data_IF_369768136069
#
_entry.id   IF_369768136069
#
_cell.length_a   1.000
_cell.length_b   1.000
_cell.length_c   1.000
_cell.angle_alpha   90.00
_cell.angle_beta   90.00
_cell.angle_gamma   90.00
#
_symmetry.space_group_name_H-M   'P 1'
#
loop_
_entity.id
_entity.type
_entity.pdbx_description
1 polymer ?
#
# COMPACT_ATOMS: atom_id res chain seq x y z
N UNK A 1 1.49 -33.92 36.13
CA UNK A 1 1.30 -31.85 35.83
C UNK A 1 0.15 -31.60 35.61
N UNK A 2 0.08 -30.04 36.61
CA UNK A 2 -0.86 -29.56 36.40
C UNK A 2 -1.72 -28.83 34.90
N UNK A 3 -2.80 -28.81 34.90
CA UNK A 3 -3.40 -28.78 33.24
C UNK A 3 -2.58 -27.47 32.57
N UNK A 4 -2.60 -26.03 33.87
CA UNK A 4 -2.32 -24.94 33.43
C UNK A 4 -0.51 -24.80 33.02
N UNK A 5 -0.01 -25.68 33.67
CA UNK A 5 1.67 -26.22 32.86
C UNK A 5 1.68 -26.89 31.43
N UNK A 6 0.68 -27.65 31.19
CA UNK A 6 0.72 -28.18 30.14
C UNK A 6 0.42 -27.43 28.83
N UNK A 7 -0.71 -26.50 28.81
CA UNK A 7 -1.42 -24.90 27.73
C UNK A 7 -0.02 -24.12 28.24
N UNK A 8 0.83 -23.78 29.14
CA UNK A 8 1.94 -22.65 29.06
C UNK A 8 3.11 -22.97 27.90
N UNK A 9 2.93 -24.50 27.71
CA UNK A 9 4.47 -24.91 26.79
C UNK A 9 3.37 -25.28 25.88
N UNK A 10 2.63 -26.13 25.19
CA UNK A 10 1.81 -26.44 24.28
C UNK A 10 1.26 -25.37 23.12
N UNK A 11 1.25 -24.47 24.16
CA UNK A 11 0.60 -22.98 23.27
C UNK A 11 1.60 -21.89 22.36
N UNK A 12 3.03 -22.11 23.43
CA UNK A 12 4.02 -21.60 22.86
C UNK A 12 4.79 -22.20 21.44
N UNK A 13 4.82 -23.54 21.58
CA UNK A 13 4.92 -24.90 20.63
C UNK A 13 4.14 -25.14 19.59
N UNK A 14 2.50 -25.06 19.47
CA UNK A 14 2.27 -25.33 18.37
C UNK A 14 2.33 -23.64 17.79
N UNK A 15 2.25 -22.49 18.24
CA UNK A 15 2.46 -21.00 17.70
C UNK A 15 4.11 -20.95 17.07
N UNK A 16 4.87 -21.64 17.33
CA UNK A 16 6.08 -22.24 17.15
C UNK A 16 6.07 -22.80 15.92
N UNK A 17 5.03 -24.40 15.96
CA UNK A 17 5.24 -25.43 14.72
C UNK A 17 4.19 -24.18 13.80
N UNK A 18 3.61 -23.80 13.94
CA UNK A 18 2.64 -23.16 12.46
C UNK A 18 3.76 -21.69 12.05
N UNK A 19 3.88 -21.03 12.78
CA UNK A 19 5.18 -20.31 12.27
C UNK A 19 6.29 -20.54 11.23
N UNK A 20 6.90 -21.54 11.91
CA UNK A 20 7.91 -22.63 11.21
C UNK A 20 6.96 -23.32 9.90
N UNK A 21 5.89 -23.64 9.71
CA UNK A 21 4.96 -24.07 8.48
C UNK A 21 5.07 -22.92 7.92
N UNK A 22 4.06 -21.57 8.08
CA UNK A 22 3.73 -20.55 7.14
C UNK A 22 5.46 -20.15 6.64
N UNK A 23 6.74 -19.98 7.64
CA UNK A 23 8.16 -19.48 7.32
C UNK A 23 8.71 -20.12 6.31
N UNK A 24 7.95 -22.26 6.16
CA UNK A 24 8.54 -23.20 5.39
C UNK A 24 7.58 -22.50 3.94
N UNK A 25 6.40 -22.40 4.22
CA UNK A 25 5.71 -22.01 2.76
C UNK A 25 6.06 -20.62 2.47
N UNK A 26 6.34 -19.81 2.49
CA UNK A 26 6.38 -18.42 2.21
C UNK A 26 8.02 -18.37 2.46
N UNK A 27 8.90 -19.31 1.90
CA UNK A 27 10.14 -19.12 1.96
C UNK A 27 10.66 -18.24 0.93
N UNK A 28 10.25 -18.20 -0.15
CA UNK A 28 10.50 -16.72 -1.13
C UNK A 28 10.03 -15.68 -0.79
N UNK A 29 9.53 -15.15 0.09
CA UNK A 29 9.43 -14.01 0.91
C UNK A 29 10.47 -13.79 2.21
N UNK A 30 10.50 -14.48 2.84
CA UNK A 30 11.83 -14.47 3.89
C UNK A 30 13.23 -14.77 3.33
N UNK A 31 13.32 -15.10 1.81
CA UNK A 31 14.89 -15.11 1.20
C UNK A 31 14.72 -13.62 0.44
N UNK A 32 13.74 -13.32 0.10
CA UNK A 32 14.04 -11.47 -0.83
C UNK A 32 14.35 -10.50 0.69
N UNK A 33 15.40 -9.89 0.30
CA UNK A 33 15.65 -9.48 0.92
C UNK A 33 15.55 -7.71 0.79
N UNK A 34 14.72 -7.72 -0.46
CA UNK A 34 13.61 -6.74 -0.75
C UNK A 34 12.42 -7.02 -0.27
N UNK A 35 11.71 -7.74 0.14
CA UNK A 35 10.92 -7.49 0.89
C UNK A 35 10.53 -6.74 1.87
N UNK A 36 9.30 -5.93 1.59
CA UNK A 36 8.71 -5.18 3.10
C UNK A 36 8.72 -5.29 3.92
N UNK A 37 8.60 -6.77 4.56
CA UNK A 37 8.68 -6.87 5.68
C UNK A 37 10.17 -6.09 6.49
N UNK A 38 11.30 -6.12 5.47
CA UNK A 38 12.83 -5.35 5.83
C UNK A 38 12.40 -4.61 5.65
N UNK A 39 12.31 -3.61 5.14
CA UNK A 39 12.10 -2.08 4.63
C UNK A 39 11.59 -1.73 5.97
N UNK A 40 10.24 -2.22 6.36
CA UNK A 40 9.74 -1.69 7.70
C UNK A 40 10.22 -1.99 8.95
N UNK A 41 10.92 -3.14 9.23
CA UNK A 41 12.33 -3.55 10.53
C UNK A 41 13.14 -2.24 10.40
N UNK A 42 14.31 -2.36 9.17
CA UNK A 42 15.13 -1.40 8.93
C UNK A 42 15.00 0.40 9.62
N UNK A 43 13.40 0.89 8.58
CA UNK A 43 13.38 1.73 9.15
C UNK A 43 12.49 1.95 10.79
N UNK A 44 11.48 0.97 11.22
CA UNK A 44 11.85 1.23 12.59
C UNK A 44 12.63 1.02 13.48
N UNK A 45 13.86 0.49 13.22
CA UNK A 45 15.21 0.35 13.79
C UNK A 45 16.05 2.39 13.92
N UNK A 46 15.73 2.61 12.94
CA UNK A 46 15.90 4.23 12.88
C UNK A 46 14.77 5.16 13.50
N UNK A 47 14.22 4.59 13.83
CA UNK A 47 13.00 5.43 14.64
C UNK A 47 12.12 5.79 14.08
N UNK A 48 11.63 5.79 12.01
CA UNK A 48 10.73 5.76 11.70
C UNK A 48 9.52 4.86 11.48
N UNK A 49 8.10 5.54 12.22
CA UNK A 49 6.86 4.64 12.63
C UNK A 49 5.47 5.44 11.86
N UNK A 50 5.27 4.00 11.62
CA UNK A 50 3.58 4.33 10.96
C UNK A 50 3.61 4.91 9.72
N UNK A 51 3.10 6.26 9.16
CA UNK A 51 3.15 6.53 7.87
C UNK A 51 4.10 7.90 7.96
N UNK A 52 4.89 8.12 9.07
CA UNK A 52 5.53 9.09 9.16
C UNK A 52 5.11 10.48 9.81
N UNK A 53 5.84 11.65 9.80
CA UNK A 53 5.34 12.85 10.27
C UNK A 53 4.25 13.53 9.82
N UNK A 54 3.15 13.12 10.01
CA UNK A 54 1.74 14.17 9.15
C UNK A 54 2.45 16.07 9.23
N UNK A 55 2.17 16.72 8.47
CA UNK A 55 1.69 17.78 8.44
C UNK A 55 1.29 18.72 7.23
N UNK A 56 0.97 19.86 6.90
CA UNK A 56 0.94 20.69 5.90
C UNK A 56 2.51 21.20 5.52
N UNK A 57 2.74 20.14 4.16
CA UNK A 57 4.03 21.05 3.84
C UNK A 57 4.05 21.37 2.27
N UNK A 58 2.78 21.80 1.99
CA UNK A 58 2.03 22.90 0.96
C UNK A 58 3.36 22.48 -0.41
N UNK A 59 3.42 21.51 -0.57
CA UNK A 59 4.16 20.92 -1.88
C UNK A 59 3.66 21.05 -3.03
N UNK A 60 2.48 22.11 -3.51
CA UNK A 60 1.57 22.63 -4.74
C UNK A 60 2.35 21.92 -6.24
N UNK A 61 2.11 20.84 -6.00
CA UNK A 61 2.35 20.08 -7.39
C UNK A 61 1.25 20.37 -8.00
N UNK A 62 1.44 20.48 -9.36
CA UNK A 62 0.50 20.51 -10.78
C UNK A 62 -0.19 19.50 -10.70
N UNK A 63 -1.88 19.04 -10.84
CA UNK A 63 -2.55 17.70 -11.45
C UNK A 63 -2.61 17.47 -12.17
N UNK A 64 -2.36 18.75 -13.24
CA UNK A 64 -2.42 19.04 -14.80
C UNK A 64 -1.58 17.66 -15.68
N UNK A 65 -2.41 16.74 -16.66
CA UNK A 65 -2.14 15.97 -17.45
C UNK A 65 -2.62 14.27 -16.75
N UNK A 66 -3.12 14.44 -15.57
CA UNK A 66 -3.92 13.46 -15.11
C UNK A 66 -4.50 12.62 -15.96
N UNK A 67 -4.88 11.61 -15.92
CA UNK A 67 -5.90 10.74 -16.80
C UNK A 67 -6.64 9.93 -15.57
N UNK A 68 -7.81 9.42 -15.69
CA UNK A 68 -8.35 8.57 -14.60
C UNK A 68 -7.89 7.01 -14.64
N UNK A 69 -7.35 6.57 -13.57
CA UNK A 69 -7.17 5.34 -13.41
C UNK A 69 -5.43 5.61 -12.87
N UNK A 70 -4.46 6.74 -13.07
CA UNK A 70 -2.84 7.40 -13.03
C UNK A 70 -2.97 7.06 -11.40
N UNK A 71 -2.05 6.39 -10.68
CA UNK A 71 -1.76 6.74 -9.31
C UNK A 71 -1.40 7.38 -8.49
N UNK A 72 -1.34 8.34 -7.44
CA UNK A 72 -0.69 9.18 -6.98
C UNK A 72 -0.03 8.49 -5.76
N UNK A 73 1.30 8.91 -5.20
CA UNK A 73 1.93 8.82 -4.09
C UNK A 73 2.01 10.01 -3.20
N UNK A 74 1.71 9.44 -1.88
CA UNK A 74 2.41 10.71 -0.91
C UNK A 74 3.25 10.20 -0.03
N UNK A 75 4.46 10.96 0.63
CA UNK A 75 5.25 10.56 0.99
C UNK A 75 5.30 11.93 2.60
N UNK A 76 5.47 11.11 3.67
CA UNK A 76 5.56 11.98 4.92
C UNK A 76 7.42 11.41 5.26
N UNK A 77 7.68 12.30 6.16
CA UNK A 77 9.32 12.15 6.48
C UNK A 77 8.97 10.78 7.89
N UNK A 78 9.90 10.11 7.99
CA UNK A 78 9.87 9.03 8.93
C UNK A 78 8.64 8.32 8.85
N UNK A 79 8.36 7.94 7.37
CA UNK A 79 7.90 6.81 7.31
C UNK A 79 8.16 5.45 7.35
N UNK A 80 7.79 4.56 7.45
CA UNK A 80 8.17 3.46 8.35
C UNK A 80 7.94 2.26 6.56
N UNK A 81 7.26 2.71 5.70
CA UNK A 81 7.05 1.77 4.48
C UNK A 81 7.42 1.93 3.25
N UNK A 82 8.51 3.05 3.22
CA UNK A 82 9.14 3.57 2.50
C UNK A 82 9.46 5.11 2.40
N UNK A 83 9.63 5.37 1.01
CA UNK A 83 9.88 6.67 0.39
C UNK A 83 8.68 7.16 0.71
N UNK A 84 7.30 6.57 0.23
CA UNK A 84 6.00 6.61 0.20
C UNK A 84 5.21 6.28 1.20
N UNK A 85 4.17 6.97 1.75
CA UNK A 85 2.91 6.57 2.46
C UNK A 85 2.27 6.60 2.68
N UNK A 86 1.71 6.69 1.42
CA UNK A 86 0.04 7.03 0.81
C UNK A 86 -0.01 6.14 -0.47
N UNK A 87 -1.35 6.28 -0.94
CA UNK A 87 -1.57 5.96 -2.47
C UNK A 87 -2.82 6.05 -2.70
N UNK A 88 -3.20 6.84 -3.76
CA UNK A 88 -4.22 6.65 -4.13
C UNK A 88 -4.54 6.64 -5.80
N UNK A 89 -5.83 6.35 -6.42
CA UNK A 89 -6.20 6.10 -7.72
C UNK A 89 -6.84 7.94 -8.42
N UNK A 90 -6.89 8.20 -9.36
CA UNK A 90 -7.26 9.04 -9.74
C UNK A 90 -8.65 8.75 -10.52
N UNK A 91 -9.57 9.49 -10.42
CA UNK A 91 -10.82 9.39 -10.63
C UNK A 91 -11.43 10.21 -11.98
N UNK A 92 -10.95 11.40 -11.58
CA UNK A 92 -11.19 12.17 -12.88
C UNK A 92 -11.90 13.51 -11.76
N UNK A 93 -12.10 14.70 -12.42
CA UNK A 93 -12.93 15.80 -11.62
C UNK A 93 -11.95 16.29 -10.78
N UNK A 94 -10.65 16.17 -10.43
CA UNK A 94 -9.75 16.85 -9.25
C UNK A 94 -9.96 15.54 -8.17
N UNK A 95 -10.66 14.43 -8.51
CA UNK A 95 -10.83 13.61 -7.24
C UNK A 95 -9.75 12.22 -7.12
N UNK A 96 -10.05 11.89 -6.05
CA UNK A 96 -9.30 10.44 -6.08
C UNK A 96 -9.64 9.41 -5.11
N UNK A 97 -9.59 8.02 -5.40
CA UNK A 97 -10.42 6.97 -4.70
C UNK A 97 -9.18 6.81 -3.73
N UNK A 98 -8.99 6.08 -2.23
CA UNK A 98 -8.04 6.05 -1.91
C UNK A 98 -8.58 5.37 -0.20
N UNK A 99 -7.40 4.52 0.82
CA UNK A 99 -8.39 4.02 1.30
C UNK A 99 -7.17 4.73 2.91
N UNK A 100 -8.20 5.55 3.87
CA UNK A 100 -7.80 5.94 5.13
C UNK A 100 -7.63 5.14 6.30
N UNK A 101 -6.86 5.74 7.17
CA UNK A 101 -7.44 4.72 8.37
C UNK A 101 -8.75 5.04 9.38
N UNK A 102 -9.23 5.92 8.87
CA UNK A 102 -9.97 6.92 10.04
C UNK A 102 -11.73 7.14 8.98
N UNK A 103 -11.67 6.57 7.58
CA UNK A 103 -12.57 6.79 6.53
C UNK A 103 -12.11 5.76 5.90
N UNK A 104 -12.02 4.92 6.27
CA UNK A 104 -11.79 3.44 5.01
C UNK A 104 -11.60 4.00 3.81
N UNK A 105 -12.39 3.06 2.71
CA UNK A 105 -12.23 3.00 1.38
C UNK A 105 -13.05 4.68 0.99
N UNK A 106 -12.62 5.93 0.37
CA UNK A 106 -13.80 6.72 0.30
C UNK A 106 -12.59 7.79 -0.92
N UNK A 107 -13.95 8.50 -1.04
CA UNK A 107 -13.27 9.44 -2.47
C UNK A 107 -13.18 10.85 -1.58
N UNK A 108 -11.81 11.25 -2.46
CA UNK A 108 -11.19 12.74 -1.75
C UNK A 108 -10.82 13.56 -2.29
N UNK A 109 -11.11 14.71 -2.72
CA UNK A 109 -10.27 15.75 -3.23
C UNK A 109 -9.04 15.62 -3.70
N UNK A 110 -8.20 15.38 -4.39
CA UNK A 110 -6.99 15.36 -5.11
C UNK A 110 -6.11 16.03 -4.26
N UNK A 111 -6.50 17.49 -4.14
CA UNK A 111 -5.70 18.73 -3.59
C UNK A 111 -5.20 18.24 -2.32
N UNK A 112 -5.64 17.42 -1.36
CA UNK A 112 -4.96 16.87 -0.28
C UNK A 112 -3.75 16.35 -0.30
N UNK A 113 -3.43 15.91 -1.40
CA UNK A 113 -1.81 15.07 -1.98
C UNK A 113 -1.16 16.82 -1.85
N UNK A 114 -1.44 17.97 -1.71
CA UNK A 114 -0.52 18.95 -1.45
C UNK A 114 0.02 19.05 0.19
N UNK A 115 -0.43 18.43 1.04
CA UNK A 115 -0.27 18.13 2.36
C UNK A 115 1.24 17.52 2.37
N UNK A 116 1.23 16.65 1.63
CA UNK A 116 2.62 15.69 1.89
C UNK A 116 3.73 16.55 1.60
N UNK A 117 4.99 15.94 2.06
CA UNK A 117 6.38 16.43 1.95
C UNK A 117 6.90 16.31 0.32
N UNK A 118 7.10 14.88 -0.14
CA UNK A 118 6.92 14.69 -0.89
C UNK A 118 5.93 13.81 -1.56
N UNK A 119 5.76 14.04 -3.37
CA UNK A 119 4.42 13.58 -3.66
C UNK A 119 4.77 13.56 -5.41
N UNK A 120 4.28 11.80 -6.02
CA UNK A 120 5.14 11.68 -7.26
C UNK A 120 3.26 11.24 -8.02
N UNK A 121 3.25 11.27 -9.30
CA UNK A 121 2.00 11.22 -10.20
C UNK A 121 2.48 10.26 -10.89
N UNK A 122 2.19 9.15 -11.01
CA UNK A 122 2.50 7.55 -11.91
C UNK A 122 1.23 7.52 -13.20
N UNK A 123 1.47 7.71 -13.98
CA UNK A 123 0.79 7.26 -15.07
C UNK A 123 0.87 5.54 -15.40
N UNK A 124 -0.05 4.60 -14.97
CA UNK A 124 -0.37 3.68 -15.49
C UNK A 124 -0.50 3.47 -17.29
N UNK A 125 0.74 2.38 -17.38
CA UNK A 125 0.60 2.08 -19.18
C UNK A 125 -0.31 0.76 -19.02
N UNK A 126 -1.39 1.04 -19.47
CA UNK A 126 -2.64 0.46 -19.42
C UNK A 126 -3.77 1.55 -20.34
N UNK A 127 -4.58 0.18 -21.39
CA UNK A 127 -5.68 0.76 -22.24
C UNK A 127 -6.63 1.42 -21.06
N UNK A 128 -7.35 2.64 -21.67
CA UNK A 128 -8.64 3.21 -20.63
C UNK A 128 -9.05 2.39 -20.00
N UNK A 129 -9.67 1.18 -21.04
CA UNK A 129 -10.53 0.37 -20.63
C UNK A 129 -10.52 -1.23 -19.15
N UNK A 130 -9.17 -0.79 -19.19
CA UNK A 130 -8.53 -1.75 -17.76
C UNK A 130 -8.55 -0.59 -16.89
N UNK A 131 -8.07 0.50 -17.09
CA UNK A 131 -8.29 1.60 -15.98
C UNK A 131 -9.45 2.15 -15.76
N UNK A 132 -10.30 2.01 -16.05
CA UNK A 132 -11.57 2.13 -15.90
C UNK A 132 -12.48 1.61 -15.06
N UNK A 133 -11.73 -0.44 -15.50
CA UNK A 133 -12.16 -1.73 -14.69
C UNK A 133 -11.36 -1.60 -13.32
N UNK A 134 -10.34 -1.12 -13.04
CA UNK A 134 -9.61 -0.94 -11.87
C UNK A 134 -10.54 0.22 -11.04
N UNK A 135 -10.79 1.58 -11.67
CA UNK A 135 -11.92 2.51 -10.78
C UNK A 135 -12.75 1.99 -10.28
N UNK A 136 -13.15 0.95 -11.03
CA UNK A 136 -15.04 0.58 -10.77
C UNK A 136 -15.05 -0.70 -10.07
N UNK A 137 -13.62 -1.14 -9.77
CA UNK A 137 -13.52 -2.30 -9.04
C UNK A 137 -13.09 -1.37 -7.24
N UNK A 138 -12.37 -0.45 -7.16
CA UNK A 138 -11.97 0.38 -5.80
C UNK A 138 -13.34 1.03 -5.66
N UNK A 139 -14.33 1.30 -6.38
CA UNK A 139 -15.78 2.20 -6.01
C UNK A 139 -16.31 1.04 -5.49
N UNK A 140 -16.52 0.10 -6.26
CA UNK A 140 -17.33 -1.09 -5.59
C UNK A 140 -16.77 -1.43 -3.78
N UNK A 141 -16.23 -1.04 -3.05
CA UNK A 141 -15.11 -1.28 -2.04
C UNK A 141 -15.43 0.07 -1.17
N UNK A 142 -16.06 1.00 -1.68
CA UNK A 142 -15.99 2.09 -1.11
C UNK A 142 -17.18 1.82 0.79
N UNK A 143 -16.67 2.86 1.39
CA UNK A 143 -17.18 2.26 2.85
C UNK A 143 -16.58 0.86 3.39
N UNK A 144 -15.52 0.00 2.92
CA UNK A 144 -14.87 -0.83 3.57
C UNK A 144 -13.56 -0.28 4.60
N UNK A 145 -13.35 -1.31 5.27
CA UNK A 145 -12.85 -1.05 6.54
C UNK A 145 -11.02 -0.94 6.21
N UNK A 146 -10.78 -0.21 6.56
CA UNK A 146 -9.14 0.18 6.69
C UNK A 146 -8.47 -0.92 7.84
N UNK A 147 -7.67 -1.04 7.47
CA UNK A 147 -6.26 -1.80 8.13
C UNK A 147 -5.14 -2.03 7.41
N UNK A 148 -3.87 -1.63 8.61
CA UNK A 148 -2.62 -0.80 8.07
C UNK A 148 -2.06 -2.29 7.32
N UNK A 149 -2.01 -3.24 8.29
CA UNK A 149 -1.17 -4.38 8.01
C UNK A 149 -2.31 -5.86 6.79
N UNK A 150 -2.77 -5.18 6.43
CA UNK A 150 -3.76 -5.99 5.72
C UNK A 150 -3.12 -6.83 4.56
N UNK A 151 -3.18 -8.03 4.60
CA UNK A 151 -2.15 -8.45 3.56
C UNK A 151 -2.52 -8.90 2.85
N UNK A 152 -2.22 -9.24 1.48
CA UNK A 152 -2.73 -9.39 -0.03
C UNK A 152 -3.75 -10.41 0.12
N UNK A 153 -3.55 -11.64 1.13
CA UNK A 153 -4.93 -12.32 0.79
C UNK A 153 -6.31 -12.04 1.79
N UNK A 154 -7.34 -12.28 0.89
CA UNK A 154 -8.58 -12.27 1.29
C UNK A 154 -9.44 -10.72 1.07
N UNK A 155 -10.18 -9.93 1.34
CA UNK A 155 -11.13 -9.12 0.83
C UNK A 155 -11.68 -8.46 1.69
N UNK A 156 -11.52 -8.98 3.26
CA UNK A 156 -12.24 -8.05 4.34
C UNK A 156 -11.79 -6.98 4.48
N UNK A 157 -10.05 -6.96 4.56
CA UNK A 157 -9.84 -5.52 4.81
C UNK A 157 -8.88 -4.66 3.93
N UNK A 158 -8.48 -3.56 3.85
CA UNK A 158 -8.19 -2.81 2.63
C UNK A 158 -6.96 -2.10 3.34
N UNK A 159 -5.64 -1.89 3.08
CA UNK A 159 -4.99 -0.23 2.94
C UNK A 159 -4.81 0.04 1.64
N UNK A 160 -3.89 1.67 1.80
CA UNK A 160 -4.05 2.52 0.98
C UNK A 160 -3.43 1.71 -0.65
N UNK A 161 -2.57 0.87 -0.29
CA UNK A 161 -1.99 0.41 -1.87
C UNK A 161 -2.42 -1.05 -1.97
N UNK A 162 -3.16 -2.10 -0.72
CA UNK A 162 -3.54 -3.31 -0.98
C UNK A 162 -4.92 -3.10 -1.84
N UNK A 163 -5.92 -2.03 -1.82
CA UNK A 163 -6.84 -2.28 -2.83
C UNK A 163 -6.74 -1.41 -4.64
N UNK A 164 -5.97 -0.93 -4.41
CA UNK A 164 -5.10 -0.69 -5.87
C UNK A 164 -4.03 -1.63 -6.76
N UNK A 165 -3.62 -2.24 -5.99
CA UNK A 165 -2.99 -3.52 -6.52
C UNK A 165 -4.03 -4.33 -6.98
N UNK A 166 -4.85 -4.85 -5.76
CA UNK A 166 -5.86 -5.96 -6.60
C UNK A 166 -6.44 -5.45 -7.48
N UNK A 167 -7.15 -3.75 -7.26
CA UNK A 167 -7.99 -3.33 -8.42
C UNK A 167 -7.05 -3.43 -9.93
N UNK A 168 -6.08 -3.42 -10.49
CA UNK A 168 -5.19 -3.72 -11.36
C UNK A 168 -4.95 -5.53 -11.38
N UNK A 169 -4.31 -5.57 -10.56
CA UNK A 169 -4.29 -6.87 -10.36
C UNK A 169 -5.39 -8.12 -11.03
N UNK A 170 -6.95 -7.98 -10.81
CA UNK A 170 -7.80 -8.67 -11.72
C UNK A 170 -8.03 -8.14 -12.93
N UNK A 171 -6.98 -6.80 -13.10
CA UNK A 171 -7.50 -6.68 -14.91
C UNK A 171 -5.88 -7.25 -15.48
N UNK A 172 -4.91 -8.31 -15.01
CA UNK A 172 -3.88 -8.90 -15.69
C UNK A 172 -2.43 -7.69 -15.15
N UNK A 173 -2.54 -6.78 -14.59
CA UNK A 173 -1.41 -6.07 -13.80
C UNK A 173 -1.03 -6.04 -12.39
N UNK A 174 0.57 -7.07 -12.07
CA UNK A 174 0.74 -7.18 -11.04
C UNK A 174 1.69 -6.22 -10.93
N UNK A 175 1.82 -5.12 -10.10
CA UNK A 175 2.77 -4.45 -9.44
C UNK A 175 3.62 -5.20 -8.23
N UNK A 176 3.34 -6.42 -7.88
CA UNK A 176 4.34 -6.87 -6.59
C UNK A 176 4.50 -8.22 -7.37
N UNK A 177 6.05 -8.42 -8.39
CA UNK A 177 5.95 -9.67 -8.75
C UNK A 177 6.42 -10.19 -7.73
N UNK A 178 6.96 -10.02 -6.44
CA UNK A 178 7.81 -10.62 -5.64
C UNK A 178 7.16 -11.59 -5.02
N UNK A 179 5.55 -11.25 -4.80
CA UNK A 179 4.49 -12.31 -3.99
C UNK A 179 4.86 -11.99 -2.39
N UNK A 180 5.32 -10.89 -2.40
CA UNK A 180 5.16 -10.17 -0.46
C UNK A 180 3.70 -10.25 -0.25
N UNK A 181 3.79 -10.54 1.07
CA UNK A 181 2.63 -10.70 1.71
C UNK A 181 1.94 -8.93 2.04
N UNK A 182 2.66 -7.83 1.95
CA UNK A 182 1.97 -7.05 1.80
C UNK A 182 2.39 -6.03 0.41
N UNK A 183 1.79 -4.96 -0.36
CA UNK A 183 2.26 -4.07 -1.12
C UNK A 183 2.26 -2.74 -0.46
N UNK A 184 4.13 -2.56 -0.76
CA UNK A 184 4.37 -1.02 -0.17
C UNK A 184 4.12 0.10 -1.52
N UNK A 185 3.86 1.21 -1.16
CA UNK A 185 3.48 2.52 -2.51
C UNK A 185 4.80 2.59 -3.03
N UNK A 186 5.76 2.18 -2.51
CA UNK A 186 7.24 2.56 -3.04
C UNK A 186 7.22 1.16 -4.39
N UNK A 187 5.93 0.12 -4.66
CA UNK A 187 6.66 -1.01 -5.48
C UNK A 187 5.61 -0.42 -6.90
N UNK A 188 4.61 0.57 -6.38
CA UNK A 188 3.82 1.23 -7.64
C UNK A 188 5.09 2.14 -8.39
N UNK A 189 5.87 2.76 -7.49
CA UNK A 189 6.89 3.54 -8.23
C UNK A 189 8.13 3.08 -8.93
N UNK A 190 8.57 2.16 -8.64
CA UNK A 190 9.23 0.94 -9.07
C UNK A 190 9.33 0.28 -10.05
N UNK A 191 7.69 -0.08 -10.59
CA UNK A 191 7.16 -1.05 -11.65
C UNK A 191 7.36 -0.56 -12.69
N UNK A 192 7.65 -1.50 -13.85
CA UNK A 192 7.77 -1.06 -15.44
C UNK A 192 5.95 -0.64 -15.23
N UNK A 193 5.01 -0.89 -15.34
CA UNK A 193 3.84 -1.23 -15.25
C UNK A 193 3.46 1.22 -15.10
N UNK A 194 4.36 1.53 -14.77
CA UNK A 194 3.99 3.26 -14.88
C UNK A 194 5.02 3.96 -15.36
N UNK A 195 4.82 5.22 -15.70
CA UNK A 195 5.53 6.29 -15.71
C UNK A 195 5.28 7.53 -14.87
N UNK A 196 6.32 8.11 -14.63
CA UNK A 196 6.57 9.15 -13.71
C UNK A 196 6.19 10.17 -14.51
N UNK A 197 4.77 10.75 -14.09
CA UNK A 197 4.29 12.00 -14.85
C UNK A 197 5.25 12.97 -14.24
N UNK A 198 5.05 13.38 -12.99
CA UNK A 198 6.04 14.46 -12.06
C UNK A 198 5.52 13.78 -11.00
N UNK A 199 7.22 14.41 -10.31
CA UNK A 199 7.15 14.32 -9.02
C UNK A 199 7.59 15.23 -7.86
N UNK A 200 7.71 15.80 -6.97
CA UNK A 200 8.13 17.34 -6.23
C UNK A 200 8.46 16.38 -4.82
N UNK A 201 9.20 16.89 -3.97
CA UNK A 201 10.03 16.83 -2.76
C UNK A 201 10.16 18.33 -2.27
N UNK A 202 10.03 18.70 -1.07
CA UNK A 202 10.54 19.87 -0.20
C UNK A 202 11.07 19.47 0.89
#
# INVERSE_FOLDING_TARGET
MKWKQFNLIIFPLLALIFFLLVASANRHVFNNEHAVMYTYLQNARQGHIGYGFNSYYANNISFAGLEPGDLILGGYPGCSYGRFSHAGIYIGNGEVIESFGDLGVNIQPIYHYWEYSEVCLLRVKADPAVKKQAIEYVRRHQGAMFYPLAFKNGDRYWNCTKIMWKAYREQGLDFDPGDDFWVAPDLFYQSDLVEVIRERNI
#
